data_IF_713189945828
#
_entry.id   IF_713189945828
#
_cell.length_a   1.000
_cell.length_b   1.000
_cell.length_c   1.000
_cell.angle_alpha   90.00
_cell.angle_beta   90.00
_cell.angle_gamma   90.00
#
_symmetry.space_group_name_H-M   'P 1'
#
loop_
_entity.id
_entity.type
_entity.pdbx_description
1 polymer ?
#
# COMPACT_ATOMS: atom_id res chain seq x y z
N UNK A 1 -19.30 11.99 -2.08
CA UNK A 1 -18.27 11.36 -1.56
C UNK A 1 -16.92 10.63 -2.27
N UNK A 2 -15.73 10.75 -1.77
CA UNK A 2 -14.40 10.78 -2.16
C UNK A 2 -13.79 9.81 -2.14
N UNK A 3 -13.63 8.84 -2.67
CA UNK A 3 -11.96 8.26 -2.09
C UNK A 3 -10.79 8.86 -2.11
N UNK A 4 -9.95 8.64 -1.44
CA UNK A 4 -8.64 9.19 -1.02
C UNK A 4 -6.96 8.55 -1.08
N UNK A 5 -6.97 7.70 -1.80
CA UNK A 5 -5.82 6.47 -1.42
C UNK A 5 -4.48 6.77 -2.69
N UNK A 6 -3.63 6.46 -2.05
CA UNK A 6 -2.80 6.35 -3.45
C UNK A 6 -3.12 5.57 -5.04
N UNK A 7 -2.32 5.76 -5.80
CA UNK A 7 -2.54 5.27 -6.81
C UNK A 7 -1.50 3.94 -6.92
N UNK A 8 -1.80 3.41 -8.27
CA UNK A 8 -1.57 1.45 -7.95
C UNK A 8 -2.06 1.13 -6.73
N UNK A 9 -1.70 -0.51 -6.44
CA UNK A 9 -2.47 -1.51 -6.23
C UNK A 9 -1.08 -2.47 -5.17
N UNK A 10 -1.41 -2.74 -4.35
CA UNK A 10 -0.48 -3.92 -3.60
C UNK A 10 -1.21 -4.71 -2.74
N UNK A 11 -0.51 -6.05 -2.61
CA UNK A 11 -0.59 -7.44 -1.67
C UNK A 11 -0.11 -6.71 -0.61
N UNK A 12 -0.55 -6.91 0.91
CA UNK A 12 0.53 -6.88 2.24
C UNK A 12 1.91 -7.33 2.08
N UNK A 13 2.18 -8.50 1.85
CA UNK A 13 3.20 -8.48 0.77
C UNK A 13 3.98 -7.76 0.48
N UNK A 14 3.62 -7.42 -1.10
CA UNK A 14 4.52 -6.52 -1.65
C UNK A 14 4.58 -5.30 -1.43
N UNK A 15 3.71 -4.28 -0.14
CA UNK A 15 4.17 -3.38 0.51
C UNK A 15 5.09 -3.75 1.39
N UNK A 16 5.34 -4.90 2.27
CA UNK A 16 6.20 -5.12 3.08
C UNK A 16 7.32 -4.84 2.38
N UNK A 17 7.62 -5.67 1.44
CA UNK A 17 8.84 -6.02 0.60
C UNK A 17 9.02 -4.04 0.05
N UNK A 18 8.40 -3.49 -0.40
CA UNK A 18 9.03 -2.14 -0.74
C UNK A 18 9.47 -1.51 0.14
N UNK A 19 8.57 -1.85 1.50
CA UNK A 19 9.22 -1.58 2.92
C UNK A 19 10.81 -1.77 3.15
N UNK A 20 11.48 -2.69 3.18
CA UNK A 20 12.78 -3.56 3.32
C UNK A 20 13.45 -2.82 2.27
N UNK A 21 12.95 -2.70 1.31
CA UNK A 21 13.83 -2.20 -0.11
C UNK A 21 14.00 -0.68 0.52
N UNK A 22 13.42 -0.03 0.94
CA UNK A 22 13.73 1.67 1.59
C UNK A 22 14.00 1.31 2.24
N UNK A 23 14.12 0.73 3.27
CA UNK A 23 14.57 0.41 4.54
C UNK A 23 16.19 0.32 4.62
N UNK A 24 16.71 -0.39 3.22
CA UNK A 24 17.92 -1.17 3.76
C UNK A 24 18.04 -2.40 3.68
N UNK A 25 16.58 -3.05 4.46
CA UNK A 25 17.08 -4.52 4.74
C UNK A 25 16.71 -5.37 4.27
N UNK A 26 17.52 -6.23 4.15
CA UNK A 26 17.91 -7.22 3.26
C UNK A 26 17.49 -8.79 3.53
N UNK A 27 17.01 -8.64 5.04
CA UNK A 27 16.36 -10.07 5.28
C UNK A 27 15.43 -10.63 4.32
N UNK A 28 15.30 -11.59 4.29
CA UNK A 28 13.88 -12.38 3.40
C UNK A 28 12.72 -12.32 3.95
N UNK A 29 11.75 -12.30 2.83
CA UNK A 29 9.97 -12.05 3.16
C UNK A 29 9.50 -13.23 2.75
N UNK A 30 8.85 -13.79 3.29
CA UNK A 30 8.16 -14.89 3.34
C UNK A 30 6.81 -14.70 2.93
N UNK A 31 6.23 -14.51 1.40
CA UNK A 31 4.99 -14.70 1.48
C UNK A 31 3.68 -15.89 2.38
N UNK A 32 2.79 -15.07 2.95
CA UNK A 32 2.09 -15.99 3.53
C UNK A 32 0.08 -15.84 3.02
N UNK A 33 -0.74 -17.57 3.22
CA UNK A 33 -2.13 -17.06 2.89
C UNK A 33 -2.79 -16.45 4.14
N UNK A 34 -4.30 -15.43 4.02
CA UNK A 34 -5.01 -15.38 5.08
C UNK A 34 -5.43 -16.18 6.37
N UNK A 35 -5.54 -17.92 5.70
CA UNK A 35 -5.54 -19.03 5.80
C UNK A 35 -4.39 -19.45 7.44
N UNK A 36 -3.05 -19.26 6.98
CA UNK A 36 -1.78 -18.84 7.61
C UNK A 36 -2.13 -18.42 9.66
N UNK A 37 -3.49 -17.24 8.88
CA UNK A 37 -2.79 -16.05 10.40
C UNK A 37 -4.75 -15.68 10.40
N UNK A 38 -5.03 -16.47 10.68
CA UNK A 38 -6.63 -16.17 10.85
C UNK A 38 -6.61 -15.20 12.06
N UNK A 39 -7.95 -14.21 11.90
CA UNK A 39 -8.08 -13.37 12.53
C UNK A 39 -9.74 -13.25 12.92
N UNK A 40 -10.28 -12.97 14.01
CA UNK A 40 -12.05 -12.97 14.25
C UNK A 40 -12.53 -12.19 13.68
N UNK A 41 -12.37 -11.19 12.92
CA UNK A 41 -12.60 -10.25 11.86
C UNK A 41 -12.62 -10.86 10.33
N UNK A 42 -13.14 -10.97 9.49
CA UNK A 42 -12.78 -11.20 8.33
C UNK A 42 -12.26 -9.67 7.50
N UNK A 43 -11.29 -10.14 6.46
CA UNK A 43 -10.50 -9.30 5.78
C UNK A 43 -10.91 -9.50 4.31
N UNK A 44 -11.23 -8.27 4.06
CA UNK A 44 -11.73 -8.53 2.47
C UNK A 44 -10.48 -8.61 1.36
N UNK A 45 -10.55 -9.70 0.76
CA UNK A 45 -9.65 -10.46 -0.42
C UNK A 45 -9.06 -9.30 -1.28
N UNK A 46 -10.02 -8.18 -1.41
CA UNK A 46 -9.14 -6.91 -2.65
C UNK A 46 -9.99 -5.91 -1.51
N UNK A 47 -9.16 -4.69 -1.64
CA UNK A 47 -9.57 -3.55 -0.64
C UNK A 47 -9.50 -2.17 -1.60
N UNK A 48 -9.22 -2.35 -2.94
CA UNK A 48 -8.90 -1.26 -3.88
C UNK A 48 -10.35 -0.66 -4.03
N UNK A 49 -9.62 1.19 -3.95
CA UNK A 49 -11.08 2.40 -4.19
C UNK A 49 -10.42 2.83 -5.55
N UNK A 50 -11.80 2.96 -6.64
CA UNK A 50 -12.07 3.74 -7.08
C UNK A 50 -11.85 5.50 -6.79
N UNK A 51 -11.00 6.25 -7.89
CA UNK A 51 -10.98 7.26 -7.38
C UNK A 51 -11.75 8.18 -8.39
N UNK A 52 -12.78 7.77 -8.84
CA UNK A 52 -13.56 8.14 -10.21
C UNK A 52 -13.93 9.97 -9.91
N UNK A 53 -14.68 10.06 -8.57
CA UNK A 53 -15.09 10.68 -8.05
C UNK A 53 -13.46 12.40 -8.24
N UNK A 54 -12.64 12.14 -7.95
CA UNK A 54 -11.62 13.04 -8.09
C UNK A 54 -11.19 13.19 -9.73
N UNK A 55 -11.29 12.22 -10.91
CA UNK A 55 -11.48 12.92 -12.20
C UNK A 55 -12.34 13.73 -12.88
N UNK A 56 -13.71 13.03 -11.95
CA UNK A 56 -14.88 13.87 -12.42
C UNK A 56 -14.32 15.39 -12.19
N UNK A 57 -13.72 15.46 -10.91
CA UNK A 57 -13.86 16.94 -10.14
C UNK A 57 -12.75 17.84 -10.87
N UNK A 58 -11.64 17.22 -11.96
CA UNK A 58 -10.39 17.12 -12.52
C UNK A 58 -9.33 17.71 -11.85
N UNK A 59 -9.48 17.04 -10.85
CA UNK A 59 -8.35 16.81 -9.56
C UNK A 59 -7.03 16.13 -9.77
N UNK A 60 -5.67 16.15 -9.74
CA UNK A 60 -4.64 15.35 -10.49
C UNK A 60 -5.16 14.29 -9.83
N UNK A 61 -4.50 13.07 -10.40
CA UNK A 61 -4.44 11.56 -9.73
C UNK A 61 -3.08 11.98 -8.28
N UNK A 62 -3.74 11.24 -7.38
CA UNK A 62 -3.01 10.68 -6.17
C UNK A 62 -1.88 9.97 -6.42
N UNK A 63 -0.83 10.47 -5.50
CA UNK A 63 0.53 10.31 -5.90
C UNK A 63 0.76 8.17 -5.77
N UNK A 64 1.41 7.96 -6.69
CA UNK A 64 1.57 6.52 -6.37
C UNK A 64 2.28 5.88 -5.31
N UNK A 65 1.81 4.85 -4.37
CA UNK A 65 2.02 4.48 -3.31
C UNK A 65 3.47 4.03 -3.14
N UNK A 66 4.36 3.73 -3.97
CA UNK A 66 5.95 3.75 -4.18
C UNK A 66 6.77 4.39 -3.57
N UNK A 67 6.35 5.87 -4.32
CA UNK A 67 6.81 6.97 -3.94
C UNK A 67 6.69 7.79 -3.15
N UNK A 68 5.10 7.22 -2.06
CA UNK A 68 5.16 7.89 -1.05
C UNK A 68 5.30 7.00 0.47
N UNK A 69 5.62 6.03 -0.08
CA UNK A 69 5.83 4.82 1.05
C UNK A 69 7.77 5.33 1.26
N UNK A 70 8.04 5.24 -0.30
CA UNK A 70 9.82 5.49 -0.18
C UNK A 70 10.30 7.31 0.56
N UNK A 71 9.39 8.07 0.38
CA UNK A 71 9.34 9.52 1.39
C UNK A 71 9.00 9.16 2.29
N UNK A 72 8.08 8.36 2.69
CA UNK A 72 7.66 8.17 4.22
C UNK A 72 8.75 7.49 5.22
N UNK A 73 9.34 6.37 4.29
CA UNK A 73 10.74 5.35 5.00
C UNK A 73 12.04 6.56 4.91
N UNK A 74 12.23 7.22 3.96
CA UNK A 74 13.23 8.03 4.29
C UNK A 74 13.46 9.00 5.56
N UNK A 75 12.16 9.66 5.66
CA UNK A 75 11.75 10.62 6.53
C UNK A 75 12.26 10.13 7.87
N UNK A 76 11.94 8.88 8.06
CA UNK A 76 12.39 8.09 9.42
C UNK A 76 13.66 7.27 10.09
N UNK A 77 14.58 7.32 9.10
CA UNK A 77 16.19 6.98 9.00
C UNK A 77 16.69 8.28 8.89
N UNK A 78 16.48 9.08 9.44
CA UNK A 78 16.93 10.34 9.59
C UNK A 78 17.12 10.71 10.56
#
# INVERSE_FOLDING_TARGET
>A
MVHGTCEGEATWYGFAREIFRCAGFTRALEPCTTAAFPRPAPRPANSRLEKRMLRLAGLPPMPHWQAEVGKFISALVH
#
